data_IF_652718601319
#
_entry.id   IF_652718601319
#
_cell.length_a   1.000
_cell.length_b   1.000
_cell.length_c   1.000
_cell.angle_alpha   90.00
_cell.angle_beta   90.00
_cell.angle_gamma   90.00
#
_symmetry.space_group_name_H-M   'P 1'
#
loop_
_entity.id
_entity.type
_entity.pdbx_description
1 polymer ?
#
# COMPACT_ATOMS: atom_id res chain seq x y z
N UNK A 1 5.89 4.03 3.92
CA UNK A 1 4.34 4.50 4.21
C UNK A 1 3.84 2.90 4.66
N UNK A 2 2.53 3.80 4.86
CA UNK A 2 0.98 2.54 5.06
C UNK A 2 0.22 3.08 4.15
N UNK A 3 -0.56 2.19 2.74
CA UNK A 3 -1.19 2.15 2.35
C UNK A 3 -2.58 2.12 3.05
N UNK A 4 -3.46 2.93 2.15
CA UNK A 4 -5.22 3.68 2.66
C UNK A 4 -6.12 3.02 1.35
N UNK A 5 -6.75 3.02 1.84
CA UNK A 5 -8.06 2.82 0.93
C UNK A 5 -9.60 2.97 1.92
N UNK A 6 -10.45 4.03 0.36
CA UNK A 6 -11.54 4.42 1.13
C UNK A 6 -12.67 3.69 0.12
N UNK A 7 -13.72 2.99 0.74
CA UNK A 7 -15.05 2.41 0.14
C UNK A 7 -15.69 3.23 0.90
N UNK A 8 -16.88 3.26 -0.22
CA UNK A 8 -18.59 4.06 -0.56
C UNK A 8 -19.36 2.92 -0.92
N UNK A 9 -20.21 2.28 -0.18
CA UNK A 9 -21.00 1.13 -0.35
C UNK A 9 -22.44 1.68 -0.04
N UNK A 10 -23.34 1.93 -0.91
CA UNK A 10 -24.88 2.07 -0.89
C UNK A 10 -25.12 1.34 -0.60
N UNK A 11 -26.50 1.54 -0.23
CA UNK A 11 -27.49 0.95 0.90
C UNK A 11 -27.45 -0.19 1.12
N UNK A 12 -26.20 -0.72 1.95
CA UNK A 12 -25.84 -1.61 2.59
C UNK A 12 -27.04 -2.07 3.57
N UNK A 13 -27.73 -3.62 4.42
CA UNK A 13 -28.05 -3.79 4.97
C UNK A 13 -27.97 -3.16 6.66
N UNK A 14 -29.30 -3.17 7.38
CA UNK A 14 -28.97 -2.39 8.64
C UNK A 14 -27.95 -3.70 9.52
N UNK A 15 -28.44 -4.61 9.83
CA UNK A 15 -27.35 -5.47 10.23
C UNK A 15 -25.74 -5.57 9.79
N UNK A 16 -25.66 -5.59 8.24
CA UNK A 16 -24.02 -5.26 8.19
C UNK A 16 -23.77 -4.24 8.40
N UNK A 17 -24.55 -2.94 8.56
CA UNK A 17 -23.62 -1.64 8.74
C UNK A 17 -23.60 -1.76 10.62
N UNK A 18 -24.30 -2.42 11.14
CA UNK A 18 -23.76 -2.61 12.12
C UNK A 18 -22.85 -3.06 12.81
N UNK A 19 -22.48 -4.46 12.55
CA UNK A 19 -21.10 -4.74 12.19
C UNK A 19 -20.09 -3.99 12.19
N UNK A 20 -19.94 -3.15 10.95
CA UNK A 20 -19.11 -2.55 10.25
C UNK A 20 -18.69 -0.94 10.95
N UNK A 21 -19.79 -0.38 11.99
CA UNK A 21 -19.34 0.42 12.80
C UNK A 21 -18.30 0.42 13.75
N UNK A 22 -17.41 1.61 13.36
CA UNK A 22 -16.44 1.80 14.11
C UNK A 22 -15.64 2.98 14.05
N UNK A 23 -14.88 3.87 14.94
CA UNK A 23 -14.27 4.92 15.28
C UNK A 23 -13.04 4.71 15.05
N UNK A 24 -12.23 6.15 14.75
CA UNK A 24 -10.89 5.48 14.38
C UNK A 24 -10.08 5.49 15.63
N UNK A 25 -10.44 6.34 16.98
CA UNK A 25 -10.11 5.68 18.13
C UNK A 25 -10.30 4.59 18.87
N UNK A 26 -11.14 3.87 18.23
CA UNK A 26 -11.48 2.24 18.81
C UNK A 26 -10.00 1.56 18.05
N UNK A 27 -9.20 1.22 19.11
CA UNK A 27 -8.27 0.13 19.06
C UNK A 27 -8.10 -1.13 19.13
N UNK A 28 -9.23 -1.30 19.67
CA UNK A 28 -9.16 -3.16 20.11
C UNK A 28 -10.31 -3.95 18.98
N UNK A 29 -11.15 -3.24 18.24
CA UNK A 29 -11.90 -3.88 17.20
C UNK A 29 -10.85 -3.75 15.75
N UNK A 30 -10.51 -5.12 15.57
CA UNK A 30 -10.02 -5.31 14.29
C UNK A 30 -10.89 -6.17 13.17
N UNK A 31 -11.32 -5.40 12.50
CA UNK A 31 -11.81 -5.51 11.43
C UNK A 31 -11.14 -5.90 9.69
N UNK A 32 -10.65 -6.98 9.63
CA UNK A 32 -9.97 -7.13 8.00
C UNK A 32 -10.94 -6.72 7.18
N UNK A 33 -9.98 -6.00 6.12
CA UNK A 33 -10.49 -5.35 4.75
C UNK A 33 -10.07 -5.77 3.32
N UNK A 34 -10.73 -6.24 2.83
CA UNK A 34 -9.72 -6.79 1.15
C UNK A 34 -10.69 -6.37 0.29
N UNK A 35 -10.28 -5.78 -0.52
CA UNK A 35 -10.86 -5.04 -1.62
C UNK A 35 -9.90 -6.08 -2.70
N UNK A 36 -10.79 -6.51 -3.82
CA UNK A 36 -10.28 -7.26 -5.06
C UNK A 36 -11.47 -6.84 -6.34
N UNK A 37 -10.42 -6.43 -7.20
CA UNK A 37 -11.09 -6.37 -8.76
C UNK A 37 -9.97 -6.72 -9.95
N UNK A 38 -10.61 -6.56 -11.33
CA UNK A 38 -9.91 -6.96 -12.10
C UNK A 38 -10.73 -7.00 -13.44
N UNK A 39 -10.83 -6.97 -14.35
CA UNK A 39 -11.41 -6.82 -15.74
C UNK A 39 -11.75 -8.54 -16.05
N UNK A 40 -10.62 -9.30 -16.05
CA UNK A 40 -10.75 -10.99 -16.70
C UNK A 40 -10.33 -11.74 -15.63
N UNK A 41 -9.44 -11.04 -14.21
CA UNK A 41 -8.90 -12.24 -13.11
C UNK A 41 -9.12 -10.98 -12.04
N UNK A 42 -9.71 -11.42 -11.17
CA UNK A 42 -9.86 -10.78 -9.87
C UNK A 42 -8.99 -11.48 -9.05
N UNK A 43 -7.77 -10.00 -8.80
CA UNK A 43 -7.08 -9.65 -7.94
C UNK A 43 -6.74 -9.06 -6.86
N UNK A 44 -6.49 -9.40 -5.74
CA UNK A 44 -6.34 -8.70 -4.30
C UNK A 44 -5.41 -6.90 -5.16
N UNK A 45 -6.03 -5.49 -4.45
CA UNK A 45 -5.82 -4.73 -4.24
C UNK A 45 -5.14 -3.79 -3.41
N UNK A 46 -6.35 -3.78 -2.41
CA UNK A 46 -5.82 -3.78 -1.48
C UNK A 46 -6.03 -4.81 -0.32
N UNK A 47 -5.18 -5.45 1.00
CA UNK A 47 -5.76 -5.64 1.84
C UNK A 47 -4.92 -4.56 2.88
N UNK A 48 -5.64 -4.74 4.73
CA UNK A 48 -5.46 -4.23 5.41
C UNK A 48 -6.77 -4.18 6.76
N UNK A 49 -6.65 -3.42 7.78
CA UNK A 49 -8.19 -3.08 8.61
C UNK A 49 -8.21 -1.83 8.59
N UNK A 50 -9.50 -2.22 8.92
CA UNK A 50 -10.80 -0.64 9.06
C UNK A 50 -10.11 0.08 10.06
N UNK A 51 -10.24 1.09 10.17
CA UNK A 51 -9.55 2.66 11.15
C UNK A 51 -11.16 2.69 11.77
N UNK A 52 -11.53 3.47 10.28
CA UNK A 52 -12.97 3.96 10.68
C UNK A 52 -14.31 3.39 9.66
N UNK A 53 -15.33 3.69 9.97
CA UNK A 53 -16.70 3.31 9.13
C UNK A 53 -17.84 3.97 10.18
N UNK A 54 -18.75 4.34 8.63
CA UNK A 54 -19.69 5.55 9.61
C UNK A 54 -20.75 5.47 8.44
N UNK A 55 -22.06 5.36 8.70
CA UNK A 55 -22.89 5.68 7.46
C UNK A 55 -24.16 6.78 7.66
N UNK A 56 -23.89 7.25 6.70
CA UNK A 56 -24.86 8.56 6.36
C UNK A 56 -25.64 8.55 5.11
N UNK A 57 -27.04 9.19 5.65
CA UNK A 57 -27.78 9.32 4.36
C UNK A 57 -27.22 10.20 3.55
N UNK A 58 -27.56 9.73 2.17
CA UNK A 58 -27.33 11.15 1.34
C UNK A 58 -28.08 10.92 0.38
N UNK A 59 -29.31 11.87 0.10
CA UNK A 59 -30.32 11.93 -0.86
C UNK A 59 -31.48 10.41 -0.52
N UNK A 60 -32.05 9.70 -1.24
CA UNK A 60 -32.66 8.74 -0.88
C UNK A 60 -32.03 7.20 -0.32
N UNK A 61 -30.23 6.97 -0.81
CA UNK A 61 -29.52 6.56 -0.52
C UNK A 61 -28.61 6.18 1.23
N UNK A 62 -28.81 5.30 1.85
CA UNK A 62 -27.49 5.08 2.83
C UNK A 62 -26.19 4.85 2.15
N UNK A 63 -25.45 5.74 2.86
CA UNK A 63 -23.85 5.70 2.30
C UNK A 63 -23.01 4.79 3.44
N UNK A 64 -22.54 3.90 3.13
CA UNK A 64 -21.78 3.39 4.50
C UNK A 64 -19.93 3.74 3.54
N UNK A 65 -19.52 5.05 4.73
CA UNK A 65 -18.15 4.69 4.08
C UNK A 65 -17.45 4.22 5.24
N UNK A 66 -15.78 3.47 4.58
CA UNK A 66 -14.97 2.25 4.94
C UNK A 66 -13.73 2.88 4.63
N UNK A 67 -12.78 3.57 6.11
CA UNK A 67 -11.99 3.76 5.45
C UNK A 67 -10.81 3.09 6.31
N UNK A 68 -9.68 2.01 5.32
CA UNK A 68 -8.95 1.45 5.56
C UNK A 68 -7.49 1.47 5.51
N UNK A 69 -6.16 0.69 6.39
CA UNK A 69 -4.92 0.94 6.46
C UNK A 69 -4.22 -0.27 6.06
N UNK A 70 -3.13 -0.37 5.66
CA UNK A 70 -2.73 -1.66 5.88
C UNK A 70 -1.64 -1.56 6.43
N UNK A 71 -1.23 -2.61 7.75
CA UNK A 71 -0.51 -2.48 8.67
C UNK A 71 -0.36 -1.41 10.18
N UNK A 72 -1.81 -0.69 9.88
CA UNK A 72 -2.73 -0.07 10.57
C UNK A 72 -2.86 -0.97 12.09
N UNK A 73 -2.60 -2.23 12.55
CA UNK A 73 -2.79 -2.91 13.88
C UNK A 73 -1.48 -2.99 14.77
N UNK A 74 -0.33 -3.14 13.93
CA UNK A 74 0.96 -3.47 14.31
C UNK A 74 1.31 -1.57 14.11
N UNK A 75 1.14 -0.49 13.32
CA UNK A 75 1.26 0.75 13.83
C UNK A 75 0.88 1.35 14.68
N UNK A 76 -0.56 0.73 15.60
CA UNK A 76 -0.52 1.15 16.52
C UNK A 76 -0.55 0.61 17.73
N UNK A 77 -0.64 -0.52 17.68
CA UNK A 77 -0.64 -1.20 18.76
C UNK A 77 0.79 -2.26 19.23
N UNK A 78 1.89 -2.27 18.16
CA UNK A 78 2.93 -3.09 18.63
C UNK A 78 4.09 -2.44 18.86
N UNK A 79 4.89 -2.96 19.94
CA UNK A 79 5.85 -2.37 20.78
C UNK A 79 7.32 -3.45 20.73
N UNK A 80 7.91 -2.95 20.82
CA UNK A 80 9.36 -3.23 20.96
C UNK A 80 10.40 -3.32 22.44
N UNK A 81 10.86 -3.81 23.18
CA UNK A 81 11.67 -3.93 24.01
C UNK A 81 12.44 -4.92 24.22
N UNK A 82 14.17 -5.07 23.62
CA UNK A 82 15.05 -5.58 23.37
C UNK A 82 16.03 -5.09 23.22
N UNK A 83 17.33 -5.62 23.65
CA UNK A 83 18.53 -5.69 23.41
C UNK A 83 19.12 -6.26 22.19
N UNK A 84 19.59 -6.07 20.65
CA UNK A 84 20.14 -6.62 19.72
C UNK A 84 21.59 -6.48 20.35
N UNK A 85 22.17 -7.75 20.44
CA UNK A 85 23.59 -8.27 20.65
C UNK A 85 24.31 -7.85 19.57
N UNK A 86 23.58 -8.37 18.22
CA UNK A 86 24.05 -8.90 16.87
C UNK A 86 23.04 -9.33 16.26
N UNK A 87 23.18 -9.26 15.20
CA UNK A 87 22.05 -8.83 13.76
C UNK A 87 21.53 -7.55 13.08
N UNK A 88 20.60 -8.37 12.97
CA UNK A 88 19.18 -7.08 11.57
C UNK A 88 18.36 -6.72 12.91
N UNK A 89 18.14 -5.76 13.26
CA UNK A 89 17.16 -4.78 13.90
C UNK A 89 16.04 -5.09 13.23
N UNK A 90 15.64 -4.79 12.02
CA UNK A 90 14.40 -4.91 11.51
C UNK A 90 13.92 -6.24 11.44
N UNK A 91 14.77 -7.43 11.30
CA UNK A 91 13.88 -8.67 11.82
C UNK A 91 13.65 -8.91 13.42
N UNK A 92 14.88 -8.31 13.95
CA UNK A 92 14.09 -8.27 15.75
C UNK A 92 12.96 -7.65 15.69
N UNK A 93 12.75 -6.11 15.69
CA UNK A 93 11.69 -5.69 15.27
C UNK A 93 10.32 -6.58 14.74
N UNK A 94 10.09 -6.72 13.73
CA UNK A 94 9.44 -7.55 13.25
C UNK A 94 8.53 -8.70 13.66
N UNK A 95 9.69 -9.56 14.69
CA UNK A 95 9.01 -10.26 15.37
C UNK A 95 7.85 -9.64 17.01
N UNK A 96 7.60 -8.72 16.89
CA UNK A 96 6.86 -7.60 17.39
C UNK A 96 5.56 -7.29 16.36
N UNK A 97 5.93 -7.18 15.48
CA UNK A 97 4.52 -7.03 14.72
C UNK A 97 3.96 -7.99 13.97
N UNK A 98 2.76 -8.81 14.62
CA UNK A 98 2.38 -10.12 14.32
C UNK A 98 1.48 -9.93 13.13
N UNK A 99 1.17 -8.96 12.54
CA UNK A 99 -0.28 -9.03 11.26
C UNK A 99 0.90 -8.14 10.56
N UNK A 100 2.76 -8.48 10.42
CA UNK A 100 3.42 -7.55 9.41
C UNK A 100 4.26 -8.67 8.88
N UNK A 101 4.76 -8.85 7.72
CA UNK A 101 5.85 -10.53 7.47
C UNK A 101 7.20 -9.41 6.90
N UNK A 102 7.81 -9.93 6.71
CA UNK A 102 8.81 -9.53 6.00
C UNK A 102 8.90 -9.71 4.34
N UNK A 103 8.95 -8.75 3.78
CA UNK A 103 9.16 -9.21 2.43
C UNK A 103 10.55 -8.83 1.75
N UNK A 104 10.76 -8.18 0.62
CA UNK A 104 12.22 -7.55 0.25
C UNK A 104 12.63 -6.43 1.55
N UNK A 105 14.03 -6.82 1.70
CA UNK A 105 14.32 -5.80 2.62
C UNK A 105 15.95 -5.66 1.99
N UNK A 106 16.06 -4.12 1.60
CA UNK A 106 17.97 -3.98 1.05
C UNK A 106 19.00 -4.90 2.17
N UNK A 107 19.68 -5.15 2.03
CA UNK A 107 21.28 -5.73 2.15
C UNK A 107 21.98 -4.50 3.46
N UNK A 108 21.66 -5.31 4.63
CA UNK A 108 22.28 -4.78 5.65
C UNK A 108 22.96 -4.63 6.48
N UNK A 109 24.17 -4.50 6.96
CA UNK A 109 25.02 -4.28 7.85
C UNK A 109 24.92 -4.77 8.97
N UNK A 110 25.58 -5.97 9.48
CA UNK A 110 24.77 -6.55 10.88
C UNK A 110 25.49 -5.60 12.23
N UNK A 111 24.45 -5.52 12.66
CA UNK A 111 24.61 -4.82 13.90
C UNK A 111 25.69 -5.34 14.69
N UNK A 112 27.32 -4.89 14.92
CA UNK A 112 28.54 -5.01 15.79
C UNK A 112 28.48 -4.62 17.03
N UNK A 113 27.13 -3.42 17.45
CA UNK A 113 27.48 -3.15 18.73
C UNK A 113 26.07 -3.07 19.49
N UNK A 114 26.22 -4.03 20.63
CA UNK A 114 24.84 -4.11 21.21
C UNK A 114 23.96 -2.78 20.75
N UNK A 115 22.50 -2.73 20.36
CA UNK A 115 21.55 -1.98 20.27
C UNK A 115 20.43 -2.28 21.20
N UNK A 116 19.77 -1.04 21.35
CA UNK A 116 18.56 -1.16 22.33
C UNK A 116 17.28 -0.65 21.57
N UNK A 117 16.45 -1.39 21.38
CA UNK A 117 15.45 -0.98 21.29
C UNK A 117 14.22 -1.31 21.92
N UNK A 118 13.50 0.56 22.00
CA UNK A 118 12.50 0.45 22.98
C UNK A 118 11.92 1.83 22.40
N UNK A 119 10.19 1.17 22.00
CA UNK A 119 8.70 1.56 21.61
C UNK A 119 8.55 1.11 20.82
N UNK A 120 7.59 1.90 19.91
CA UNK A 120 6.46 1.62 18.88
C UNK A 120 7.43 1.09 18.19
N UNK A 121 6.98 -0.30 17.28
CA UNK A 121 7.73 -1.15 16.36
C UNK A 121 7.61 -0.45 15.11
N UNK A 122 6.76 -0.20 14.99
CA UNK A 122 6.81 0.61 13.28
C UNK A 122 7.94 1.96 13.29
N UNK A 123 7.67 2.58 14.61
CA UNK A 123 8.43 3.89 14.24
C UNK A 123 9.87 3.17 14.79
N UNK A 124 10.63 2.44 15.12
CA UNK A 124 12.06 1.64 15.25
C UNK A 124 12.15 1.35 14.15
N UNK A 125 11.16 0.73 13.19
CA UNK A 125 11.35 0.79 11.61
C UNK A 125 12.11 1.78 11.19
N UNK A 126 11.62 3.27 11.50
CA UNK A 126 11.48 4.20 10.66
C UNK A 126 12.71 4.88 10.82
N UNK A 127 12.81 4.57 12.11
CA UNK A 127 14.33 5.36 13.15
C UNK A 127 15.29 4.08 12.50
N UNK A 128 15.51 3.04 11.81
CA UNK A 128 16.46 2.34 11.29
C UNK A 128 16.53 2.11 10.07
N UNK A 129 15.76 3.21 8.84
CA UNK A 129 16.13 3.17 7.51
C UNK A 129 17.18 4.05 7.59
N UNK A 130 18.26 3.59 6.64
CA UNK A 130 19.12 4.52 5.91
C UNK A 130 18.43 5.61 4.91
N UNK A 131 19.70 6.58 4.80
CA UNK A 131 18.98 7.85 3.79
C UNK A 131 18.46 7.73 2.96
N UNK A 132 19.13 6.54 1.99
CA UNK A 132 18.71 6.04 0.72
C UNK A 132 17.65 5.45 0.55
N UNK A 133 16.87 4.62 2.07
CA UNK A 133 15.99 3.85 2.03
C UNK A 133 14.67 4.06 2.08
N UNK A 134 13.41 3.74 1.67
CA UNK A 134 12.09 3.95 1.55
C UNK A 134 11.27 2.94 2.44
N UNK A 135 10.55 2.88 3.13
CA UNK A 135 9.83 1.56 3.42
C UNK A 135 7.88 1.59 2.66
N UNK A 136 7.26 0.13 2.98
CA UNK A 136 5.81 0.80 2.78
C UNK A 136 5.67 -0.72 3.03
N UNK A 137 4.50 -0.95 3.45
CA UNK A 137 3.83 -2.00 3.83
C UNK A 137 2.48 -2.14 2.83
N UNK A 138 2.63 -3.39 1.90
CA UNK A 138 1.48 -3.91 1.07
C UNK A 138 1.21 -5.58 1.38
N UNK A 139 0.15 -5.56 1.06
CA UNK A 139 -0.87 -6.56 1.74
C UNK A 139 -0.32 -7.52 3.18
N UNK A 140 0.41 -6.71 4.40
CA UNK A 140 1.08 -7.05 5.52
C UNK A 140 2.24 -7.71 4.98
N UNK A 141 3.03 -7.43 4.15
CA UNK A 141 4.06 -6.91 3.69
C UNK A 141 4.93 -5.74 3.75
N UNK A 142 6.13 -6.09 4.99
CA UNK A 142 7.08 -5.09 4.92
C UNK A 142 8.34 -5.05 3.76
N UNK A 143 8.02 -3.78 3.08
CA UNK A 143 9.02 -3.85 2.06
C UNK A 143 10.55 -2.50 2.89
N UNK A 144 11.72 -2.59 2.51
CA UNK A 144 12.41 -1.64 2.31
C UNK A 144 13.65 -1.57 1.50
N UNK A 145 13.65 -0.70 0.78
CA UNK A 145 14.56 -0.68 -0.59
C UNK A 145 15.11 0.68 -0.72
N UNK A 146 15.75 0.65 -1.38
CA UNK A 146 16.72 1.51 -1.82
C UNK A 146 15.94 2.14 -3.01
N UNK A 147 16.68 3.72 -3.52
CA UNK A 147 15.88 4.81 -4.23
C UNK A 147 16.65 3.88 -5.54
N UNK A 148 17.27 3.09 -6.18
CA UNK A 148 17.92 2.34 -7.05
C UNK A 148 17.27 0.96 -6.87
N UNK A 149 16.84 0.69 -6.49
CA UNK A 149 16.37 -1.01 -6.19
C UNK A 149 14.76 -0.69 -6.53
N UNK A 150 14.97 -2.24 -7.68
CA UNK A 150 13.02 -2.85 -7.64
C UNK A 150 12.90 -3.88 -6.67
N UNK A 151 11.35 -3.95 -6.89
CA UNK A 151 10.98 -5.16 -6.07
C UNK A 151 10.87 -6.33 -7.09
N UNK A 152 10.91 -6.59 -8.44
CA UNK A 152 10.37 -7.72 -9.52
C UNK A 152 11.10 -7.04 -10.68
N UNK A 153 11.49 -8.58 -11.21
CA UNK A 153 12.44 -8.28 -12.64
C UNK A 153 10.91 -8.19 -13.64
N UNK A 154 10.04 -8.57 -13.66
CA UNK A 154 8.50 -8.09 -14.35
C UNK A 154 8.52 -6.50 -14.81
N UNK A 155 8.91 -6.15 -15.88
CA UNK A 155 8.54 -5.09 -16.46
C UNK A 155 7.61 -4.97 -17.31
N UNK A 156 5.79 -4.28 -16.73
CA UNK A 156 5.08 -4.69 -17.72
C UNK A 156 5.49 -3.42 -18.60
N UNK A 157 4.74 -3.45 -19.87
CA UNK A 157 4.47 -2.34 -20.88
C UNK A 157 3.34 -1.83 -20.55
N UNK A 158 3.43 -0.74 -20.73
CA UNK A 158 2.02 0.55 -20.65
C UNK A 158 1.86 1.41 -21.99
N UNK A 159 1.18 1.17 -22.81
CA UNK A 159 1.16 2.01 -24.14
C UNK A 159 -0.52 2.18 -24.75
N UNK A 160 -1.03 2.44 -25.59
CA UNK A 160 -2.52 2.50 -25.85
C UNK A 160 -3.09 1.18 -25.90
N UNK A 161 -2.29 0.39 -26.67
CA UNK A 161 -2.58 -0.79 -26.69
C UNK A 161 -2.68 -2.17 -25.72
N UNK A 162 -1.75 -1.74 -24.51
CA UNK A 162 -2.11 -1.99 -22.98
C UNK A 162 -2.29 -1.51 -21.98
N UNK A 163 -3.11 -0.33 -22.55
CA UNK A 163 -4.50 0.38 -21.68
C UNK A 163 -3.98 1.80 -20.92
N UNK A 164 -2.74 2.21 -21.50
CA UNK A 164 -2.57 4.07 -21.37
C UNK A 164 -3.67 4.64 -21.59
N UNK A 165 -4.66 5.57 -20.79
CA UNK A 165 -5.73 6.22 -21.02
C UNK A 165 -5.41 7.55 -21.22
N UNK A 166 -4.59 8.15 -20.77
CA UNK A 166 -3.90 9.78 -21.16
C UNK A 166 -3.06 9.93 -21.39
N UNK A 167 -2.39 11.37 -22.02
CA UNK A 167 -1.20 11.39 -22.34
C UNK A 167 -0.37 11.77 -21.16
N UNK A 168 1.01 11.04 -20.72
CA UNK A 168 1.91 11.21 -19.55
C UNK A 168 1.83 12.50 -19.36
N UNK A 169 2.55 12.76 -18.57
CA UNK A 169 3.11 14.66 -18.01
C UNK A 169 3.87 13.80 -17.07
N UNK A 170 4.72 15.12 -16.92
CA UNK A 170 5.76 14.96 -16.07
C UNK A 170 5.64 16.44 -15.47
N UNK A 171 6.50 16.20 -14.00
CA UNK A 171 6.69 16.84 -12.72
C UNK A 171 7.68 16.99 -12.20
N UNK A 172 9.05 17.88 -12.57
CA UNK A 172 10.01 18.12 -11.92
C UNK A 172 10.49 16.77 -12.15
N UNK A 173 10.78 15.23 -11.60
CA UNK A 173 11.42 14.46 -11.69
C UNK A 173 10.24 13.59 -11.92
N UNK A 174 9.24 12.98 -11.53
CA UNK A 174 8.37 12.03 -11.86
C UNK A 174 7.60 12.42 -13.10
N UNK A 175 7.13 10.89 -13.78
CA UNK A 175 6.15 11.10 -14.85
C UNK A 175 5.34 10.58 -14.21
N UNK A 176 3.72 11.00 -14.30
CA UNK A 176 2.58 10.62 -13.83
C UNK A 176 2.07 10.19 -15.47
N UNK A 177 1.09 8.86 -15.33
CA UNK A 177 0.11 8.87 -16.33
C UNK A 177 -0.83 7.61 -15.41
N UNK A 178 -2.33 7.82 -16.24
CA UNK A 178 -3.09 6.96 -15.77
C UNK A 178 -3.41 6.00 -16.98
N UNK A 179 -3.65 4.40 -16.64
CA UNK A 179 -4.06 3.36 -17.30
C UNK A 179 -5.22 2.19 -16.67
N UNK A 180 -5.49 1.76 -17.79
CA UNK A 180 -6.37 0.61 -16.92
C UNK A 180 -5.90 -0.36 -16.16
N UNK A 181 -6.64 -0.77 -15.38
CA UNK A 181 -6.41 -1.49 -13.95
C UNK A 181 -5.48 -2.77 -14.48
N UNK A 182 -4.15 -2.53 -14.05
CA UNK A 182 -3.77 -3.86 -14.31
C UNK A 182 -2.90 -3.91 -12.79
N UNK A 183 -3.20 -5.02 -12.32
CA UNK A 183 -2.24 -5.59 -10.83
C UNK A 183 -1.46 -6.15 -10.61
N UNK A 184 -0.43 -6.55 -11.81
CA UNK A 184 0.57 -6.54 -11.95
C UNK A 184 1.96 -5.49 -11.42
N UNK A 185 1.23 -4.13 -12.15
CA UNK A 185 1.83 -2.95 -11.57
C UNK A 185 1.54 -2.73 -10.40
N UNK A 186 2.90 -2.73 -9.51
CA UNK A 186 2.96 -2.50 -7.86
C UNK A 186 3.83 -2.03 -7.73
N UNK A 187 4.00 -0.92 -6.49
CA UNK A 187 4.53 0.06 -6.12
C UNK A 187 6.25 -0.79 -5.95
N UNK A 188 7.35 -0.31 -6.07
CA UNK A 188 8.65 -0.74 -6.37
C UNK A 188 9.37 -1.63 -6.99
N UNK A 189 8.54 -2.07 -8.43
CA UNK A 189 8.13 -2.25 -9.58
C UNK A 189 8.55 -1.38 -10.82
N UNK A 190 9.03 -1.92 -11.55
CA UNK A 190 8.99 -0.91 -12.96
C UNK A 190 7.91 -1.25 -13.95
N UNK A 191 7.75 0.09 -14.85
CA UNK A 191 7.05 -0.06 -16.01
C UNK A 191 7.94 0.18 -16.67
N UNK A 192 7.53 -0.18 -18.47
CA UNK A 192 8.04 0.81 -19.68
C UNK A 192 7.02 1.21 -20.38
N UNK A 193 7.09 2.54 -20.38
CA UNK A 193 6.01 3.82 -21.10
C UNK A 193 6.04 3.70 -22.71
N UNK A 194 5.34 3.85 -23.23
CA UNK A 194 5.44 3.91 -24.77
C UNK A 194 4.35 4.68 -24.81
N UNK A 195 4.25 6.12 -25.62
CA UNK A 195 3.17 7.11 -25.25
C UNK A 195 3.36 7.60 -26.93
N UNK A 196 2.97 7.55 -27.88
CA UNK A 196 2.74 8.28 -28.90
C UNK A 196 2.75 9.71 -28.93
N UNK A 197 1.48 10.19 -28.05
CA UNK A 197 1.99 11.81 -28.14
C UNK A 197 3.09 12.30 -27.05
N UNK A 198 3.42 11.75 -26.07
CA UNK A 198 4.94 12.49 -24.77
C UNK A 198 5.80 11.22 -25.24
N UNK A 199 6.50 11.21 -26.80
CA UNK A 199 7.14 10.48 -27.01
C UNK A 199 8.61 10.85 -26.37
N UNK A 200 8.75 11.95 -26.14
CA UNK A 200 10.21 12.62 -25.08
C UNK A 200 9.75 11.75 -23.51
N UNK A 201 9.26 11.48 -23.39
CA UNK A 201 8.47 10.42 -21.74
C UNK A 201 8.69 9.18 -22.27
N UNK A 202 8.94 8.54 -22.99
CA UNK A 202 8.85 6.87 -23.33
C UNK A 202 10.44 6.57 -22.40
N UNK A 203 9.87 5.14 -21.72
CA UNK A 203 11.03 5.00 -21.07
C UNK A 203 10.89 4.16 -19.95
N UNK A 204 11.66 3.69 -19.11
CA UNK A 204 11.52 2.98 -17.72
C UNK A 204 11.35 3.44 -16.50
N UNK A 205 10.78 3.25 -15.96
CA UNK A 205 10.13 4.37 -14.67
C UNK A 205 10.29 2.87 -13.30
N UNK A 206 10.76 3.27 -12.56
CA UNK A 206 10.38 2.55 -10.78
C UNK A 206 8.85 3.51 -10.68
N UNK A 207 7.68 2.51 -9.90
CA UNK A 207 6.62 2.81 -9.63
C UNK A 207 6.89 3.66 -7.95
N UNK A 208 6.78 4.14 -8.00
CA UNK A 208 6.53 5.37 -6.56
C UNK A 208 5.44 4.80 -6.11
N UNK A 209 4.35 5.77 -6.57
CA UNK A 209 2.85 5.90 -6.27
C UNK A 209 1.98 5.41 -7.20
N UNK A 210 0.71 4.18 -6.32
CA UNK A 210 -0.16 3.88 -7.04
C UNK A 210 -1.80 4.41 -6.66
N UNK A 211 -2.20 5.11 -7.83
CA UNK A 211 -3.93 5.34 -6.92
C UNK A 211 -4.87 4.69 -7.54
N UNK A 212 -5.37 3.47 -7.29
CA UNK A 212 -6.48 2.58 -7.69
C UNK A 212 -8.02 3.47 -7.23
N UNK A 213 -8.48 3.44 -8.55
CA UNK A 213 -9.78 4.64 -8.94
C UNK A 213 -11.00 3.39 -9.64
N UNK A 214 -12.03 3.03 -9.26
CA UNK A 214 -13.03 2.28 -9.58
C UNK A 214 -14.10 2.12 -9.24
N UNK A 215 -15.45 1.66 -9.65
CA UNK A 215 -16.66 1.64 -9.16
C UNK A 215 -17.20 0.59 -9.43
N UNK A 216 -18.24 -0.27 -8.84
CA UNK A 216 -19.21 -1.90 -9.09
C UNK A 216 -20.11 -1.59 -9.72
N UNK A 217 -20.44 -0.19 -10.72
CA UNK A 217 -21.60 -0.28 -11.73
C UNK A 217 -21.05 0.09 -13.02
N UNK A 218 -19.91 0.83 -13.08
CA UNK A 218 -19.36 1.27 -14.20
C UNK A 218 -18.11 0.53 -14.59
N UNK A 219 -17.86 0.70 -15.70
CA UNK A 219 -16.60 0.16 -16.75
C UNK A 219 -15.36 0.56 -16.32
N UNK A 220 -15.18 1.55 -15.77
CA UNK A 220 -13.73 2.60 -15.52
C UNK A 220 -12.67 2.45 -14.33
N UNK A 221 -12.33 1.06 -14.18
CA UNK A 221 -11.49 0.54 -13.23
C UNK A 221 -10.06 1.11 -14.09
N UNK A 222 -9.13 2.28 -12.65
CA UNK A 222 -7.91 2.86 -13.35
C UNK A 222 -7.30 2.68 -12.19
N UNK A 223 -5.80 3.12 -12.96
CA UNK A 223 -4.63 3.35 -11.72
C UNK A 223 -3.70 4.23 -12.55
#
# INVERSE_FOLDING_TARGET
GLNSCRVRIYNLSKDKRKKLVKDDTDTNTKLEFLLKAGYNKIETLFKGFILESFSEKSGADIVTTIVSMDGLVDAQGSYTSTTVKKGDAINVILKDMPNTTRARISDRPVVNRAKVLVGNSLKLVENNLKDDETYYIDEGKLYIIKQNEVVSDIIPLVNASTGLLNTPTKKKYEVTFNTLLNPTIRIGCQVKLESIYAENLNGTYKVLTITYRGDSSGTDWSQ
#
